data_IF_836945418812
#
_entry.id   IF_836945418812
#
_cell.length_a   1.000
_cell.length_b   1.000
_cell.length_c   1.000
_cell.angle_alpha   90.00
_cell.angle_beta   90.00
_cell.angle_gamma   90.00
#
_symmetry.space_group_name_H-M   'P 1'
#
loop_
_entity.id
_entity.type
_entity.pdbx_description
1 polymer ?
#
# COMPACT_ATOMS: atom_id res chain seq x y z
N UNK A 1 -21.55 12.07 14.14
CA UNK A 1 -20.16 11.24 13.71
C UNK A 1 -20.06 10.40 13.14
N UNK A 2 -20.40 10.12 11.81
CA UNK A 2 -20.74 9.02 11.03
C UNK A 2 -19.33 8.24 11.18
N UNK A 3 -19.84 7.14 11.69
CA UNK A 3 -18.56 5.69 12.06
C UNK A 3 -18.11 5.61 10.63
N UNK A 4 -17.07 5.65 9.98
CA UNK A 4 -16.39 4.87 8.75
C UNK A 4 -16.15 3.28 9.24
N UNK A 5 -16.89 2.93 8.58
CA UNK A 5 -17.25 1.22 8.73
C UNK A 5 -15.99 0.12 7.89
N UNK A 6 -15.31 -0.12 8.85
CA UNK A 6 -14.11 -0.69 8.69
C UNK A 6 -14.51 -2.05 7.42
N UNK A 7 -14.72 -1.73 6.53
CA UNK A 7 -14.80 -3.11 5.13
C UNK A 7 -13.62 -3.62 5.02
N UNK A 8 -13.51 -4.96 5.33
CA UNK A 8 -12.65 -6.05 4.73
C UNK A 8 -13.03 -6.45 4.20
N UNK A 9 -12.04 -6.26 2.31
CA UNK A 9 -12.12 -6.73 1.45
C UNK A 9 -11.43 -7.69 1.43
N UNK A 10 -11.58 -9.02 0.78
CA UNK A 10 -10.67 -10.25 0.62
C UNK A 10 -10.26 -10.15 -0.87
N UNK A 11 -9.50 -8.95 -1.51
CA UNK A 11 -9.57 -9.38 -3.01
C UNK A 11 -8.55 -10.31 -3.41
N UNK A 12 -8.84 -11.45 -4.46
CA UNK A 12 -7.53 -11.91 -4.75
C UNK A 12 -7.29 -11.23 -5.83
N UNK A 13 -5.62 -11.05 -5.18
CA UNK A 13 -4.55 -10.83 -6.42
C UNK A 13 -4.06 -11.37 -7.55
N UNK A 14 -4.36 -11.11 -8.88
CA UNK A 14 -4.01 -12.17 -10.14
C UNK A 14 -2.34 -10.73 -10.65
N UNK A 15 -1.30 -10.92 -10.28
CA UNK A 15 -0.24 -9.99 -10.26
C UNK A 15 -0.12 -8.70 -9.83
N UNK A 16 -0.58 -7.66 -9.57
CA UNK A 16 -0.82 -6.42 -9.48
C UNK A 16 -2.06 -5.73 -9.16
N UNK A 17 -1.91 -5.01 -7.86
CA UNK A 17 -3.06 -4.58 -7.47
C UNK A 17 -2.96 -2.94 -7.18
N UNK A 18 -3.42 -1.88 -6.61
CA UNK A 18 -3.27 -0.92 -6.03
C UNK A 18 -4.64 -0.51 -5.53
N UNK A 19 -4.62 -0.43 -3.72
CA UNK A 19 -5.43 0.06 -3.15
C UNK A 19 -5.78 1.46 -2.71
N UNK A 20 -7.08 2.07 -2.31
CA UNK A 20 -7.64 3.41 -1.63
C UNK A 20 -8.70 3.17 -1.00
N UNK A 21 -8.92 4.11 -0.29
CA UNK A 21 -9.82 4.42 0.11
C UNK A 21 -11.31 5.23 -0.45
N UNK A 22 -12.09 5.12 -1.35
CA UNK A 22 -13.06 6.06 -1.43
C UNK A 22 -13.07 7.11 -0.76
N UNK A 23 -12.90 8.30 -0.58
CA UNK A 23 -13.81 9.22 -0.03
C UNK A 23 -13.75 10.10 -0.92
N UNK A 24 -14.73 11.14 -0.47
CA UNK A 24 -15.44 12.36 -1.45
C UNK A 24 -14.46 13.10 -2.10
N UNK A 25 -13.01 13.27 -1.65
CA UNK A 25 -12.25 13.90 -2.07
C UNK A 25 -11.44 12.61 -2.94
N UNK A 26 -10.99 11.96 -2.93
CA UNK A 26 -10.36 10.79 -3.66
C UNK A 26 -11.44 10.43 -4.96
N UNK A 27 -11.10 10.68 -5.95
CA UNK A 27 -12.02 10.88 -7.08
C UNK A 27 -11.37 9.53 -7.92
N UNK A 28 -12.34 9.57 -8.89
CA UNK A 28 -12.88 8.43 -10.04
C UNK A 28 -11.19 8.53 -10.78
N UNK A 29 -10.18 7.50 -10.97
CA UNK A 29 -8.53 7.30 -11.20
C UNK A 29 -7.22 7.71 -10.28
N UNK A 30 -7.77 7.41 -9.53
CA UNK A 30 -6.18 7.47 -8.47
C UNK A 30 -6.01 8.71 -7.90
N UNK A 31 -6.71 9.87 -8.56
CA UNK A 31 -6.51 11.38 -8.09
C UNK A 31 -6.26 11.43 -6.67
N UNK A 32 -5.69 12.02 -5.96
CA UNK A 32 -5.87 12.65 -4.85
C UNK A 32 -6.18 11.97 -3.60
N UNK A 33 -5.40 10.65 -3.59
CA UNK A 33 -5.66 9.53 -2.83
C UNK A 33 -4.14 9.30 -2.12
N UNK A 34 -4.14 8.42 -1.04
CA UNK A 34 -3.26 8.05 -0.56
C UNK A 34 -3.43 6.36 -1.21
N UNK A 35 -2.07 6.03 -1.53
CA UNK A 35 -2.18 4.83 -2.52
C UNK A 35 -1.21 3.04 -1.65
N UNK A 36 -1.58 2.79 -1.66
CA UNK A 36 -0.73 1.77 -1.34
C UNK A 36 -1.09 0.34 -2.77
N UNK A 37 0.12 0.10 -3.85
CA UNK A 37 0.55 -0.76 -4.42
C UNK A 37 1.27 -1.87 -3.97
N UNK A 38 0.32 -3.12 -4.60
CA UNK A 38 0.59 -4.45 -3.90
C UNK A 38 0.88 -5.57 -5.14
N UNK A 39 2.40 -6.20 -5.01
CA UNK A 39 2.57 -7.17 -5.63
C UNK A 39 2.64 -8.56 -4.71
N UNK A 40 1.35 -9.66 -5.42
CA UNK A 40 1.90 -10.45 -4.17
C UNK A 40 2.38 -11.77 -5.05
N UNK A 41 3.32 -12.56 -4.69
CA UNK A 41 4.00 -13.47 -5.71
C UNK A 41 4.63 -14.25 -5.01
N UNK A 42 5.21 -15.80 -5.52
CA UNK A 42 6.00 -16.29 -4.80
C UNK A 42 7.77 -15.76 -5.36
N UNK A 43 8.75 -15.40 -4.81
CA UNK A 43 9.78 -15.18 -5.41
C UNK A 43 10.57 -16.31 -6.32
N UNK A 44 10.71 -16.02 -7.73
CA UNK A 44 11.35 -16.91 -8.59
C UNK A 44 13.20 -16.67 -8.57
N UNK A 45 13.48 -15.34 -8.42
CA UNK A 45 14.94 -14.93 -7.85
C UNK A 45 14.66 -14.49 -6.59
N UNK A 46 15.61 -14.07 -6.26
CA UNK A 46 16.34 -12.82 -5.37
C UNK A 46 15.85 -11.37 -6.11
N UNK A 47 14.79 -10.83 -5.66
CA UNK A 47 14.17 -9.67 -5.13
C UNK A 47 13.05 -9.38 -6.67
N UNK A 48 12.52 -10.88 -6.24
CA UNK A 48 11.42 -11.42 -7.48
C UNK A 48 10.18 -11.52 -6.51
N UNK A 49 9.90 -11.59 -5.75
CA UNK A 49 8.82 -12.02 -4.64
C UNK A 49 7.37 -11.09 -4.49
N UNK A 50 7.14 -10.62 -3.65
CA UNK A 50 5.84 -9.82 -3.03
C UNK A 50 6.57 -9.13 -2.94
N UNK A 51 5.86 -7.26 -3.26
CA UNK A 51 6.47 -6.42 -2.79
C UNK A 51 5.25 -5.42 -2.83
N UNK A 52 5.62 -4.49 -1.51
CA UNK A 52 4.48 -3.12 -1.40
C UNK A 52 4.55 -2.19 -0.83
N UNK A 53 4.36 -0.83 -1.57
CA UNK A 53 4.66 0.18 -1.20
C UNK A 53 3.40 1.22 -0.83
N UNK A 54 3.80 2.32 0.11
CA UNK A 54 3.05 3.62 -0.43
C UNK A 54 3.58 4.16 -0.91
N UNK A 55 2.22 5.38 -1.99
CA UNK A 55 2.30 6.09 -2.54
C UNK A 55 2.12 7.65 -2.59
N UNK A 56 2.44 8.83 -2.39
CA UNK A 56 1.97 9.92 -1.89
C UNK A 56 2.89 10.78 -3.05
N UNK A 57 2.32 10.57 -4.72
CA UNK A 57 3.43 11.71 -5.54
C UNK A 57 2.67 12.58 -5.98
N UNK A 58 2.44 13.94 -5.20
CA UNK A 58 2.41 15.26 -5.73
C UNK A 58 1.47 15.71 -6.88
N UNK A 59 2.06 14.69 -7.92
CA UNK A 59 1.61 15.17 -9.83
C UNK A 59 0.38 13.84 -10.37
N UNK A 60 0.26 12.58 -9.48
CA UNK A 60 -0.54 12.16 -9.47
C UNK A 60 -1.58 11.55 -8.35
N UNK A 61 -1.07 11.46 -6.92
CA UNK A 61 -1.73 10.88 -6.20
C UNK A 61 -1.43 12.15 -4.57
N UNK A 62 -2.49 12.26 -4.07
CA UNK A 62 -2.01 13.28 -2.32
C UNK A 62 -2.21 12.68 -1.16
N UNK A 63 -1.83 12.70 0.20
CA UNK A 63 -2.25 12.74 1.01
C UNK A 63 -3.48 12.98 1.40
N UNK A 64 -4.20 11.96 1.55
CA UNK A 64 -5.71 12.62 2.29
C UNK A 64 -6.49 11.80 3.46
N UNK A 65 -5.58 10.83 3.66
CA UNK A 65 -5.71 9.30 5.06
C UNK A 65 -4.97 8.77 5.02
N UNK A 66 -4.61 8.93 6.31
CA UNK A 66 -3.59 7.53 6.86
C UNK A 66 -3.98 6.43 6.27
N UNK A 67 -2.78 5.92 6.01
CA UNK A 67 -2.91 4.32 5.52
C UNK A 67 -1.07 3.50 5.92
N UNK A 68 -1.56 2.11 6.20
CA UNK A 68 -0.54 1.38 6.34
C UNK A 68 -1.01 -0.07 5.96
N UNK A 69 0.26 -0.53 6.08
CA UNK A 69 0.33 -2.03 5.28
C UNK A 69 1.31 -3.06 6.20
N UNK A 70 0.93 -4.39 6.29
CA UNK A 70 2.34 -5.50 7.05
C UNK A 70 1.88 -6.45 6.52
N UNK A 71 2.85 -7.16 6.40
CA UNK A 71 3.01 -8.76 5.51
C UNK A 71 2.24 -9.48 6.21
N UNK A 72 2.15 -10.54 6.54
CA UNK A 72 1.21 -11.74 7.11
C UNK A 72 1.58 -13.15 6.61
N UNK A 73 2.22 -14.50 6.96
CA UNK A 73 1.68 -15.55 6.97
C UNK A 73 3.36 -15.66 6.00
N UNK A 74 4.12 -15.12 6.34
CA UNK A 74 5.86 -14.56 5.64
C UNK A 74 6.35 -13.21 6.42
N UNK A 75 7.60 -13.02 6.60
CA UNK A 75 7.77 -11.25 6.31
C UNK A 75 6.93 -10.77 7.35
N UNK A 76 6.48 -11.27 8.52
CA UNK A 76 5.27 -10.97 9.58
C UNK A 76 5.98 -9.69 10.05
N UNK A 77 5.29 -8.67 9.96
CA UNK A 77 5.55 -7.16 11.01
C UNK A 77 6.22 -6.18 10.04
N UNK A 78 6.73 -6.92 8.64
CA UNK A 78 7.44 -5.83 7.80
C UNK A 78 6.28 -5.26 7.25
N UNK A 79 6.49 -3.96 6.98
CA UNK A 79 5.24 -2.94 6.73
C UNK A 79 5.76 -1.49 7.00
N UNK A 80 5.04 -0.65 6.09
CA UNK A 80 5.24 0.70 6.61
C UNK A 80 3.73 1.72 6.56
N UNK A 81 4.04 2.84 7.59
CA UNK A 81 2.81 3.64 7.83
C UNK A 81 2.66 4.95 7.02
N UNK A 82 1.48 5.81 6.77
CA UNK A 82 1.85 6.90 6.32
C UNK A 82 0.76 7.36 7.16
N UNK A 83 1.00 8.64 8.17
CA UNK A 83 0.21 9.43 9.05
C UNK A 83 -0.05 11.10 8.55
N UNK A 84 1.42 11.31 7.48
CA UNK A 84 1.03 12.70 6.65
C UNK A 84 1.49 12.97 5.37
N UNK A 85 0.96 13.96 5.28
CA UNK A 85 2.06 14.40 3.90
C UNK A 85 3.15 14.28 3.55
N UNK A 86 3.93 14.66 4.52
CA UNK A 86 5.85 14.84 4.52
C UNK A 86 6.12 13.30 5.11
N UNK A 87 5.13 12.38 4.66
CA UNK A 87 5.50 10.38 5.06
C UNK A 87 6.85 10.16 4.98
N UNK A 88 7.91 10.06 4.80
CA UNK A 88 8.84 9.30 4.77
C UNK A 88 8.72 8.14 4.63
N UNK A 89 7.77 7.19 4.76
CA UNK A 89 8.02 5.66 4.56
C UNK A 89 7.22 5.76 3.28
N UNK A 90 6.87 6.66 2.48
CA UNK A 90 6.39 6.56 0.95
C UNK A 90 6.76 7.22 0.34
N UNK A 91 6.67 6.70 -1.81
CA UNK A 91 7.12 7.31 -2.53
C UNK A 91 6.23 8.55 -3.20
N UNK A 92 7.79 9.88 -2.90
CA UNK A 92 7.35 11.12 -3.12
C UNK A 92 7.72 11.37 -4.27
N UNK A 93 8.36 10.28 -4.67
CA UNK A 93 9.39 10.22 -6.32
C UNK A 93 9.73 9.12 -6.47
N UNK A 94 9.98 8.89 -8.22
CA UNK A 94 10.01 7.73 -8.63
C UNK A 94 11.16 6.59 -8.20
N UNK A 95 12.23 7.35 -7.33
CA UNK A 95 13.62 7.10 -7.02
C UNK A 95 13.71 6.37 -5.65
N UNK A 96 12.43 6.86 -4.73
CA UNK A 96 12.26 6.41 -3.40
C UNK A 96 12.49 4.86 -2.70
N UNK A 97 13.34 4.10 -3.18
CA UNK A 97 13.14 2.56 -3.34
C UNK A 97 13.13 2.30 -1.57
N UNK A 98 13.52 3.14 -0.90
CA UNK A 98 13.66 2.45 0.69
C UNK A 98 12.03 2.32 1.53
N UNK A 99 11.47 3.22 0.44
CA UNK A 99 9.70 2.77 1.14
C UNK A 99 9.05 1.76 0.47
N UNK A 100 10.00 0.81 -0.65
CA UNK A 100 8.92 -0.17 -1.09
C UNK A 100 10.05 -1.54 0.02
N UNK A 101 8.79 -2.17 0.43
CA UNK A 101 9.28 -3.48 1.46
C UNK A 101 8.86 -4.31 0.06
N UNK A 102 10.18 -5.45 0.31
CA UNK A 102 10.11 -6.39 -0.10
C UNK A 102 10.11 -7.98 0.39
N UNK A 103 9.02 -8.96 0.59
CA UNK A 103 8.88 -10.34 0.95
C UNK A 103 9.41 -11.43 0.24
N UNK A 104 10.35 -11.90 0.74
CA UNK A 104 10.89 -12.97 0.39
C UNK A 104 10.73 -14.36 0.45
N UNK A 105 9.35 -14.28 1.13
CA UNK A 105 8.84 -15.90 1.84
C UNK A 105 7.70 -15.97 0.78
N UNK A 106 7.35 -17.65 0.64
CA UNK A 106 5.89 -18.39 -0.40
C UNK A 106 4.75 -17.53 0.01
N UNK A 107 3.81 -17.62 -0.25
CA UNK A 107 2.69 -17.77 -0.03
C UNK A 107 2.15 -16.30 1.04
N UNK A 108 2.70 -15.22 1.23
CA UNK A 108 2.74 -14.33 2.13
C UNK A 108 1.09 -13.65 1.86
N UNK A 109 0.51 -12.99 3.25
CA UNK A 109 -0.61 -12.43 2.48
C UNK A 109 -0.45 -10.76 3.14
N UNK A 110 -1.47 -9.69 2.87
CA UNK A 110 -1.39 -8.20 3.56
C UNK A 110 -2.76 -7.83 4.33
N UNK A 111 -2.20 -7.40 5.90
CA UNK A 111 -2.91 -6.37 5.95
C UNK A 111 -2.90 -5.06 5.53
N UNK A 112 -3.75 -4.28 5.17
CA UNK A 112 -4.22 -2.74 4.50
C UNK A 112 -5.01 -2.28 5.48
N UNK A 113 -4.79 -1.21 6.18
CA UNK A 113 -5.44 -0.54 7.35
C UNK A 113 -5.59 1.00 6.71
N UNK A 114 -6.34 1.41 6.62
CA UNK A 114 -6.77 3.09 6.58
C UNK A 114 -7.13 3.60 7.52
N UNK A 115 -7.29 4.90 7.93
CA UNK A 115 -7.53 5.54 9.65
C UNK A 115 -8.40 6.51 9.19
#
# INVERSE_FOLDING_TARGET
LPYAQAESHMVKMINQSMHWLETDDCSFNRRYCTIIEITLKNPTAPGAGSSVDLGIIELNNVFNIPASFSYINGCEGEGKSCYSLDCPDAFHVATDWDALVQCKDDDTGIIVTFC
#
